data_IF_728131925596
#
_entry.id   IF_728131925596
#
_cell.length_a   1.000
_cell.length_b   1.000
_cell.length_c   1.000
_cell.angle_alpha   90.00
_cell.angle_beta   90.00
_cell.angle_gamma   90.00
#
_symmetry.space_group_name_H-M   'P 1'
#
loop_
_entity.id
_entity.type
_entity.pdbx_description
1 polymer ?
#
# COMPACT_ATOMS: atom_id res chain seq x y z
N UNK A 1 -18.42 -46.82 -37.52
CA UNK A 1 -18.22 -45.30 -37.29
C UNK A 1 -18.62 -45.28 -35.46
N UNK A 2 -17.35 -44.30 -35.21
CA UNK A 2 -17.94 -43.15 -34.63
C UNK A 2 -16.68 -42.77 -34.00
N UNK A 3 -16.44 -41.23 -33.84
CA UNK A 3 -15.37 -40.32 -33.69
C UNK A 3 -14.63 -40.05 -32.57
N UNK A 4 -13.35 -39.30 -33.00
CA UNK A 4 -12.20 -39.39 -32.24
C UNK A 4 -12.57 -38.13 -30.74
N UNK A 5 -12.02 -38.38 -29.61
CA UNK A 5 -11.61 -37.36 -29.21
C UNK A 5 -10.53 -37.40 -28.54
N UNK A 6 -8.95 -37.01 -28.74
CA UNK A 6 -8.01 -36.72 -28.05
C UNK A 6 -8.34 -35.65 -26.79
N UNK A 7 -7.72 -36.42 -25.88
CA UNK A 7 -7.43 -34.98 -24.89
C UNK A 7 -6.56 -33.83 -24.78
N UNK A 8 -6.79 -32.98 -24.97
CA UNK A 8 -6.42 -31.50 -25.08
C UNK A 8 -5.50 -31.19 -24.46
N UNK A 9 -4.11 -30.92 -25.11
CA UNK A 9 -3.07 -30.65 -24.53
C UNK A 9 -2.72 -28.94 -23.17
N UNK A 10 -2.45 -28.94 -22.03
CA UNK A 10 -2.93 -28.21 -21.36
C UNK A 10 -1.72 -27.42 -21.70
N UNK A 11 -1.91 -25.92 -22.30
CA UNK A 11 -1.33 -24.73 -22.27
C UNK A 11 -0.03 -24.90 -21.27
N UNK A 12 1.60 -25.28 -21.58
CA UNK A 12 2.59 -25.13 -20.83
C UNK A 12 2.70 -23.27 -20.53
N UNK A 13 1.71 -22.77 -20.23
CA UNK A 13 2.29 -21.24 -19.09
C UNK A 13 3.41 -21.08 -18.87
N UNK A 14 3.96 -20.16 -19.95
CA UNK A 14 5.17 -19.58 -19.74
C UNK A 14 5.58 -19.04 -18.58
N UNK A 15 6.00 -19.73 -17.14
CA UNK A 15 6.59 -18.63 -15.95
C UNK A 15 7.16 -17.61 -16.57
N UNK A 16 6.32 -16.81 -16.73
CA UNK A 16 7.27 -15.44 -16.71
C UNK A 16 8.19 -15.34 -15.32
N UNK A 17 9.49 -15.56 -15.32
CA UNK A 17 10.36 -15.39 -14.08
C UNK A 17 10.85 -13.85 -13.74
N UNK A 18 10.40 -13.46 -13.04
CA UNK A 18 10.39 -12.28 -12.73
C UNK A 18 11.36 -12.04 -12.13
N UNK A 19 12.19 -11.03 -12.81
CA UNK A 19 13.67 -10.38 -12.54
C UNK A 19 13.78 -9.30 -11.81
N UNK A 20 13.94 -9.10 -10.12
CA UNK A 20 13.52 -8.10 -10.28
C UNK A 20 14.47 -7.47 -10.88
N UNK A 21 15.28 -6.31 -11.65
CA UNK A 21 16.67 -5.57 -12.01
C UNK A 21 17.29 -5.16 -10.36
N UNK A 22 17.82 -5.27 -9.79
CA UNK A 22 18.69 -4.63 -8.46
C UNK A 22 19.15 -3.47 -9.03
N UNK A 23 18.54 -2.17 -9.06
CA UNK A 23 19.17 -0.83 -9.03
C UNK A 23 18.39 -0.08 -8.50
N UNK A 24 17.62 -0.06 -7.07
CA UNK A 24 17.65 0.11 -6.26
C UNK A 24 18.27 1.11 -6.00
N UNK A 25 18.98 2.42 -6.31
CA UNK A 25 19.63 3.12 -6.09
C UNK A 25 18.99 4.15 -5.01
N UNK A 26 19.02 4.18 -3.64
CA UNK A 26 17.97 4.74 -2.62
C UNK A 26 18.13 6.21 -3.20
N UNK A 27 16.98 6.77 -3.77
CA UNK A 27 16.78 8.18 -3.88
C UNK A 27 17.45 8.80 -2.97
N UNK A 28 18.05 9.81 -3.50
CA UNK A 28 19.04 10.71 -2.65
C UNK A 28 18.00 12.02 -2.06
N UNK A 29 17.53 11.82 -1.15
CA UNK A 29 16.34 12.86 -0.60
C UNK A 29 17.24 14.41 -0.14
N UNK A 30 16.41 15.72 -1.06
CA UNK A 30 16.92 16.76 -0.42
C UNK A 30 16.87 17.14 1.49
N UNK A 31 17.46 17.60 2.19
CA UNK A 31 17.12 18.18 2.92
C UNK A 31 15.33 18.31 3.43
N UNK A 32 15.01 19.13 2.44
CA UNK A 32 13.20 19.72 2.77
C UNK A 32 12.53 17.74 2.12
N UNK A 33 12.73 17.45 1.48
CA UNK A 33 12.16 15.96 0.65
C UNK A 33 12.21 15.41 2.18
N UNK A 34 13.42 14.68 2.86
CA UNK A 34 13.41 13.92 4.22
C UNK A 34 12.09 14.74 5.35
N UNK A 35 12.40 15.96 5.33
CA UNK A 35 11.31 16.43 6.37
C UNK A 35 10.08 16.34 6.13
N UNK A 36 9.43 16.58 4.76
CA UNK A 36 8.22 16.31 4.27
C UNK A 36 8.13 15.04 4.36
N UNK A 37 9.14 13.65 4.43
CA UNK A 37 8.60 12.07 4.38
C UNK A 37 8.35 12.11 5.61
N UNK A 38 9.22 12.93 6.80
CA UNK A 38 8.80 12.65 8.09
C UNK A 38 7.33 13.24 8.30
N UNK A 39 6.80 14.55 8.18
CA UNK A 39 5.76 14.98 8.12
C UNK A 39 4.86 13.59 7.70
N UNK A 40 4.92 13.33 7.09
CA UNK A 40 3.87 12.45 5.99
C UNK A 40 3.95 10.68 6.60
N UNK A 41 5.21 10.42 7.42
CA UNK A 41 5.20 9.52 8.48
C UNK A 41 4.55 10.04 9.78
N UNK A 42 4.40 10.90 10.16
CA UNK A 42 3.46 11.31 10.99
C UNK A 42 2.42 11.93 11.20
N UNK A 43 1.60 12.24 9.96
CA UNK A 43 0.11 11.76 9.67
C UNK A 43 -0.04 10.80 9.55
N UNK A 44 0.24 9.46 8.68
CA UNK A 44 -0.24 8.28 9.21
C UNK A 44 -0.29 7.40 10.17
N UNK A 45 0.78 7.45 11.03
CA UNK A 45 0.53 7.27 12.32
C UNK A 45 -0.78 7.87 13.02
N UNK A 46 -0.43 9.00 13.01
CA UNK A 46 -1.69 9.90 14.23
C UNK A 46 -3.34 9.06 13.18
N UNK A 47 -3.29 9.28 12.11
CA UNK A 47 -4.51 8.59 11.98
C UNK A 47 -4.27 7.24 11.71
N UNK A 48 -3.71 5.74 11.80
CA UNK A 48 -3.79 4.93 12.17
C UNK A 48 -4.12 4.85 13.92
N UNK A 49 -3.92 5.44 15.24
CA UNK A 49 -3.77 5.90 15.72
C UNK A 49 -5.20 6.06 16.34
N UNK A 50 -5.67 7.10 15.73
CA UNK A 50 -7.76 7.68 15.99
C UNK A 50 -7.95 6.53 15.45
N UNK A 51 -8.03 6.02 13.86
CA UNK A 51 -8.70 4.36 13.92
C UNK A 51 -8.62 3.38 14.59
N UNK A 52 -7.70 2.76 15.36
CA UNK A 52 -7.25 1.78 16.42
C UNK A 52 -7.78 2.56 17.50
N UNK A 53 -8.02 3.64 17.93
CA UNK A 53 -8.50 3.91 19.38
C UNK A 53 -9.99 4.13 19.19
N UNK A 54 -10.27 4.88 17.91
CA UNK A 54 -12.58 4.48 17.60
C UNK A 54 -12.69 3.23 17.84
N UNK A 55 -12.28 2.03 17.16
CA UNK A 55 -11.85 0.85 17.15
C UNK A 55 -12.20 0.15 18.37
N UNK A 56 -11.63 0.43 19.21
CA UNK A 56 -10.97 0.12 20.70
C UNK A 56 -11.92 0.41 20.95
N UNK A 57 -12.76 1.50 21.54
CA UNK A 57 -13.73 2.43 22.03
C UNK A 57 -15.02 2.11 21.52
N UNK A 58 -14.86 1.52 20.96
CA UNK A 58 -16.65 1.12 20.36
C UNK A 58 -17.38 1.96 19.71
N UNK A 59 -16.41 2.82 19.02
CA UNK A 59 -17.29 4.28 17.86
C UNK A 59 -17.43 3.85 16.85
N UNK A 60 -17.44 4.98 16.52
CA UNK A 60 -18.12 4.60 14.72
C UNK A 60 -16.01 4.91 13.80
N UNK A 61 -15.72 3.88 13.63
CA UNK A 61 -14.46 3.67 13.08
C UNK A 61 -14.59 4.81 11.83
N UNK A 62 -13.55 6.28 11.89
CA UNK A 62 -13.35 7.50 10.96
C UNK A 62 -13.14 6.26 9.45
N UNK A 63 -13.53 6.56 8.37
CA UNK A 63 -12.54 6.26 7.10
C UNK A 63 -11.50 6.64 7.13
N UNK A 64 -10.53 6.13 6.71
CA UNK A 64 -8.95 6.62 5.96
C UNK A 64 -8.86 7.60 5.83
N UNK A 65 -10.06 8.05 4.49
CA UNK A 65 -9.56 9.61 3.76
C UNK A 65 -9.84 10.38 5.17
N UNK A 66 -10.97 10.30 6.30
CA UNK A 66 -11.29 11.20 7.47
C UNK A 66 -9.79 11.47 8.19
N UNK A 67 -10.09 10.40 9.01
CA UNK A 67 -8.62 10.38 9.48
C UNK A 67 -7.18 10.73 9.40
N UNK A 68 -6.97 11.04 8.02
CA UNK A 68 -5.80 11.04 7.34
C UNK A 68 -5.77 12.95 7.32
N UNK A 69 -7.13 13.57 6.50
CA UNK A 69 -7.41 14.89 6.57
C UNK A 69 -7.41 15.49 8.22
N UNK A 70 -7.48 14.76 9.02
CA UNK A 70 -7.60 15.51 10.78
C UNK A 70 -6.22 15.20 10.97
N UNK A 71 -5.58 13.94 10.99
CA UNK A 71 -4.09 13.95 11.50
C UNK A 71 -3.28 15.44 10.66
N UNK A 72 -3.63 15.56 9.33
CA UNK A 72 -2.68 16.04 8.40
C UNK A 72 -3.00 17.51 9.01
N UNK A 73 -4.19 18.18 9.38
CA UNK A 73 -4.38 18.98 10.05
C UNK A 73 -3.51 19.12 11.38
N UNK A 74 -3.70 18.50 12.24
CA UNK A 74 -2.62 18.47 13.71
C UNK A 74 -0.95 18.70 13.14
N UNK A 75 -1.17 17.90 12.10
CA UNK A 75 0.81 17.99 11.97
C UNK A 75 1.55 19.09 11.22
N UNK A 76 0.45 19.71 10.09
CA UNK A 76 0.85 20.54 9.56
C UNK A 76 0.36 21.98 10.24
N UNK A 77 0.10 22.04 11.38
CA UNK A 77 -0.59 23.39 12.20
C UNK A 77 0.85 24.20 12.58
#
# INVERSE_FOLDING_TARGET
>A
MAKQEKPKAKPKGKIIEFKPEKKKTKPNYTPSQLKAQEKVKKVNKVAVKKIYDAGKAGKEIPTWRKALREAAKEVYK
#
